data_IF_985806479958
#
_entry.id   IF_985806479958
#
_cell.length_a   1.000
_cell.length_b   1.000
_cell.length_c   1.000
_cell.angle_alpha   90.00
_cell.angle_beta   90.00
_cell.angle_gamma   90.00
#
_symmetry.space_group_name_H-M   'P 1'
#
loop_
_entity.id
_entity.type
_entity.pdbx_description
1 polymer ?
#
# COMPACT_ATOMS: atom_id res chain seq x y z
N UNK A 1 2.60 -33.31 24.00
CA UNK A 1 3.00 -32.47 23.04
C UNK A 1 2.20 -32.73 21.77
N UNK A 2 1.32 -31.98 21.25
CA UNK A 2 0.33 -32.03 19.97
C UNK A 2 -0.90 -31.32 20.11
N UNK A 3 -0.05 -29.59 19.61
CA UNK A 3 -0.66 -28.63 19.51
C UNK A 3 -0.04 -27.50 18.26
N UNK A 4 1.01 -27.84 18.17
CA UNK A 4 1.57 -26.68 17.30
C UNK A 4 2.40 -26.85 15.69
N UNK A 5 1.46 -27.81 15.06
CA UNK A 5 1.70 -28.25 13.66
C UNK A 5 0.45 -27.81 12.96
N UNK A 6 -0.67 -27.48 13.75
CA UNK A 6 -1.75 -26.95 12.71
C UNK A 6 -1.81 -25.65 12.33
N UNK A 7 -1.11 -24.54 13.07
CA UNK A 7 -1.38 -23.37 12.94
C UNK A 7 -0.60 -23.20 11.63
N UNK A 8 0.76 -23.69 11.51
CA UNK A 8 1.09 -23.66 10.25
C UNK A 8 1.03 -23.86 8.61
N UNK A 9 -0.28 -24.98 9.00
CA UNK A 9 -0.88 -25.30 7.59
C UNK A 9 -1.94 -24.44 7.12
N UNK A 10 -2.40 -23.72 8.45
CA UNK A 10 -4.10 -22.88 7.80
C UNK A 10 -3.29 -21.15 7.30
N UNK A 11 -1.99 -21.05 7.51
CA UNK A 11 -1.75 -19.43 6.80
C UNK A 11 -1.20 -19.99 5.28
N UNK A 12 -1.04 -21.30 4.93
CA UNK A 12 -0.76 -21.78 3.26
C UNK A 12 -2.20 -21.96 2.60
N UNK A 13 -3.61 -22.16 3.48
CA UNK A 13 -4.99 -22.48 3.32
C UNK A 13 -5.50 -21.01 2.41
N UNK A 14 -5.04 -19.93 2.77
CA UNK A 14 -6.07 -18.73 2.47
C UNK A 14 -5.50 -18.10 1.19
N UNK A 15 -4.22 -18.84 0.70
CA UNK A 15 -4.40 -18.88 -0.99
C UNK A 15 -5.06 -19.28 -2.09
N UNK A 16 -6.09 -20.25 -1.03
CA UNK A 16 -7.30 -20.83 -2.24
C UNK A 16 -8.44 -19.85 -2.79
N UNK A 17 -8.37 -18.34 -3.02
CA UNK A 17 -9.32 -17.86 -3.61
C UNK A 17 -8.92 -16.52 -3.70
N UNK A 18 -7.68 -15.94 -4.90
CA UNK A 18 -7.80 -14.63 -5.52
C UNK A 18 -7.55 -13.32 -4.67
N UNK A 19 -6.42 -13.17 -4.71
CA UNK A 19 -5.79 -11.94 -4.25
C UNK A 19 -5.83 -11.82 -2.71
N UNK A 20 -4.07 -11.83 -2.22
CA UNK A 20 -4.16 -11.90 -0.73
C UNK A 20 -4.32 -10.53 0.06
N UNK A 21 -5.02 -10.71 1.14
CA UNK A 21 -5.63 -9.73 1.61
C UNK A 21 -4.84 -8.34 1.76
N UNK A 22 -3.84 -8.30 2.16
CA UNK A 22 -2.75 -7.03 2.18
C UNK A 22 -2.44 -6.47 0.72
N UNK A 23 -2.46 -7.45 0.11
CA UNK A 23 -2.61 -6.84 -1.69
C UNK A 23 -3.87 -5.70 -2.14
N UNK A 24 -4.92 -6.45 -1.51
CA UNK A 24 -5.91 -5.73 -1.65
C UNK A 24 -5.97 -4.61 -0.76
N UNK A 25 -6.05 -4.65 0.20
CA UNK A 25 -5.86 -3.55 1.14
C UNK A 25 -4.96 -2.45 0.75
N UNK A 26 -3.46 -2.29 0.08
CA UNK A 26 -2.62 -1.67 -0.90
C UNK A 26 -3.45 -1.10 -2.08
N UNK A 27 -3.94 -2.06 -2.54
CA UNK A 27 -4.60 -1.44 -4.12
C UNK A 27 -5.64 -0.68 -3.62
N UNK A 28 -6.86 -0.78 -2.66
CA UNK A 28 -8.21 0.02 -2.28
C UNK A 28 -7.20 1.28 -1.84
N UNK A 29 -6.47 1.36 -1.10
CA UNK A 29 -5.71 2.66 0.15
C UNK A 29 -5.26 3.12 -1.73
N UNK A 30 -4.20 2.95 -2.00
CA UNK A 30 -3.67 3.34 -3.28
C UNK A 30 -4.91 3.95 -3.98
N UNK A 31 -5.91 3.67 -4.39
CA UNK A 31 -7.14 3.60 -5.47
C UNK A 31 -7.66 4.88 -4.83
N UNK A 32 -8.18 4.69 -3.71
CA UNK A 32 -8.84 6.37 -2.50
C UNK A 32 -7.92 6.99 -3.04
N UNK A 33 -6.73 7.09 -2.67
CA UNK A 33 -5.76 8.52 -2.87
C UNK A 33 -5.21 9.21 -4.20
N UNK A 34 -5.57 8.10 -4.69
CA UNK A 34 -5.44 8.65 -6.70
C UNK A 34 -6.41 9.29 -6.49
N UNK A 35 -8.23 8.89 -6.34
CA UNK A 35 -9.43 10.01 -6.42
C UNK A 35 -9.37 11.04 -5.67
N UNK A 36 -9.08 11.27 -4.71
CA UNK A 36 -8.58 12.26 -3.48
C UNK A 36 -7.78 13.27 -4.59
N UNK A 37 -6.31 12.72 -4.98
CA UNK A 37 -5.52 13.15 -5.88
C UNK A 37 -5.80 14.42 -7.23
N UNK A 38 -6.60 13.24 -7.59
CA UNK A 38 -7.41 13.46 -8.75
C UNK A 38 -8.03 14.58 -8.72
N UNK A 39 -9.11 14.51 -7.42
CA UNK A 39 -10.40 15.66 -7.30
C UNK A 39 -9.58 17.04 -6.56
N UNK A 40 -8.55 16.88 -6.41
CA UNK A 40 -7.53 18.21 -5.20
C UNK A 40 -7.83 19.13 -6.52
N UNK A 41 -8.49 20.51 -6.42
CA UNK A 41 -8.23 21.76 -7.33
C UNK A 41 -6.79 22.45 -7.06
N UNK A 42 -6.16 22.65 -6.43
CA UNK A 42 -4.85 23.15 -6.47
C UNK A 42 -3.99 22.20 -7.34
N UNK A 43 -3.41 23.07 -7.73
CA UNK A 43 -1.95 22.50 -8.73
C UNK A 43 -0.61 22.30 -7.58
N UNK A 44 -0.24 21.28 -7.45
CA UNK A 44 0.74 20.88 -7.12
C UNK A 44 2.03 20.66 -7.94
N UNK A 45 2.97 21.06 -7.71
CA UNK A 45 4.20 21.14 -9.02
C UNK A 45 4.70 19.94 -9.14
N UNK A 46 4.63 18.82 -7.97
CA UNK A 46 5.02 17.32 -8.54
C UNK A 46 3.86 16.27 -8.35
N UNK A 47 2.52 16.83 -8.77
CA UNK A 47 1.22 16.02 -8.79
C UNK A 47 1.62 15.01 -9.59
N UNK A 48 2.43 14.80 -10.65
CA UNK A 48 2.67 14.05 -11.59
C UNK A 48 3.47 12.49 -10.97
N UNK A 49 4.64 13.48 -10.41
CA UNK A 49 5.09 12.14 -9.74
C UNK A 49 4.69 11.48 -8.45
N UNK A 50 3.78 12.24 -7.86
CA UNK A 50 2.87 11.69 -7.19
C UNK A 50 1.61 10.40 -7.49
N UNK A 51 0.95 10.36 -9.15
CA UNK A 51 0.54 9.97 -9.58
C UNK A 51 1.30 8.91 -10.18
N UNK A 52 2.37 8.74 -10.57
CA UNK A 52 3.31 7.95 -11.25
C UNK A 52 4.15 6.92 -9.94
N UNK A 53 4.13 7.45 -9.12
CA UNK A 53 4.34 6.20 -7.39
C UNK A 53 3.20 6.06 -6.92
N UNK A 54 2.02 6.20 -7.00
CA UNK A 54 0.76 5.98 -6.85
C UNK A 54 0.50 4.35 -7.82
N UNK A 55 0.90 4.47 -9.50
CA UNK A 55 0.86 3.54 -10.37
C UNK A 55 1.38 2.76 -9.96
N UNK A 56 2.95 3.12 -9.40
CA UNK A 56 4.04 2.11 -9.25
C UNK A 56 3.70 0.95 -8.50
N UNK A 57 2.61 1.56 -7.13
CA UNK A 57 2.92 0.80 -6.17
C UNK A 57 1.25 0.17 -6.37
N UNK A 58 0.80 0.01 -7.34
CA UNK A 58 -0.39 -0.72 -7.61
C UNK A 58 -0.38 -1.64 -8.88
N UNK A 59 0.97 -1.39 -9.58
CA UNK A 59 1.83 -2.11 -10.32
C UNK A 59 2.14 -3.65 -9.70
N UNK A 60 2.90 -2.85 -8.52
CA UNK A 60 3.62 -3.73 -7.37
C UNK A 60 3.18 -4.49 -7.00
N UNK A 61 1.61 -4.30 -6.34
CA UNK A 61 0.96 -5.09 -5.53
C UNK A 61 0.58 -5.77 -6.52
N UNK A 62 -0.12 -5.76 -7.68
CA UNK A 62 -0.19 -6.83 -8.64
C UNK A 62 1.08 -8.01 -8.72
N UNK A 63 1.63 -7.42 -8.74
CA UNK A 63 3.55 -8.68 -9.10
C UNK A 63 2.93 -9.59 -8.23
N UNK A 64 2.51 -9.54 -7.09
CA UNK A 64 2.22 -10.51 -5.77
C UNK A 64 3.46 -10.34 -4.77
N UNK A 65 4.47 -9.77 -4.85
CA UNK A 65 5.25 -9.89 -4.22
C UNK A 65 6.47 -7.88 -4.18
N UNK A 66 5.60 -7.42 -3.22
CA UNK A 66 6.03 -5.98 -3.24
C UNK A 66 7.60 -6.03 -2.28
N UNK A 67 8.26 -5.76 -3.01
CA UNK A 67 9.59 -4.93 -1.96
C UNK A 67 8.91 -4.16 -1.28
N UNK A 68 9.08 -4.33 0.36
CA UNK A 68 8.75 -3.54 1.28
C UNK A 68 9.71 -1.96 1.12
N UNK A 69 11.02 -2.53 1.07
CA UNK A 69 12.06 -1.00 0.98
C UNK A 69 11.32 -0.01 0.02
N UNK A 70 11.04 -0.60 -1.42
CA UNK A 70 10.45 -0.25 -2.37
C UNK A 70 9.10 0.76 -2.33
N UNK A 71 8.02 -0.07 -1.63
CA UNK A 71 7.03 0.58 -1.40
C UNK A 71 7.13 1.58 -0.13
N UNK A 72 8.11 1.64 0.75
CA UNK A 72 8.39 2.68 1.72
C UNK A 72 8.95 3.59 0.81
N UNK A 73 9.84 3.24 0.11
CA UNK A 73 10.62 4.73 -0.89
C UNK A 73 9.20 5.67 -1.94
N UNK A 74 8.34 4.71 -2.16
CA UNK A 74 7.45 5.68 -2.98
C UNK A 74 6.24 6.42 -2.35
N UNK A 75 6.21 5.61 -1.03
CA UNK A 75 5.45 6.62 -0.13
C UNK A 75 6.02 7.84 0.44
N UNK A 76 7.24 7.72 0.90
CA UNK A 76 8.38 9.05 1.01
C UNK A 76 8.58 10.17 -0.06
N UNK A 77 8.48 9.63 -1.84
CA UNK A 77 8.19 10.49 -2.65
C UNK A 77 7.08 11.08 -2.48
N UNK A 78 5.56 10.19 -2.83
CA UNK A 78 4.21 10.65 -2.82
C UNK A 78 4.08 11.81 -1.40
N UNK A 79 4.77 11.60 -0.46
CA UNK A 79 4.50 12.60 0.64
C UNK A 79 5.80 13.88 0.39
N UNK A 80 6.73 13.99 -0.12
CA UNK A 80 8.11 15.20 -0.69
C UNK A 80 6.99 15.84 -1.62
N UNK A 81 6.26 14.84 -2.68
CA UNK A 81 5.61 15.59 -4.03
C UNK A 81 3.95 16.46 -3.58
N UNK A 82 3.24 15.48 -2.65
CA UNK A 82 2.38 16.45 -2.07
C UNK A 82 1.96 17.09 -0.87
N UNK A 83 3.88 17.42 -0.14
CA UNK A 83 4.10 18.24 0.70
C UNK A 83 2.99 17.78 2.28
N UNK A 84 2.52 19.00 2.70
CA UNK A 84 1.75 19.27 3.97
C UNK A 84 0.13 19.23 4.13
N UNK A 85 -0.23 18.90 2.72
CA UNK A 85 -1.68 18.70 2.57
C UNK A 85 -2.53 18.11 3.47
N UNK A 86 -3.16 18.84 4.28
CA UNK A 86 -4.15 18.45 5.21
C UNK A 86 -5.09 17.27 4.59
N UNK A 87 -5.79 17.67 3.68
CA UNK A 87 -6.86 17.20 3.01
C UNK A 87 -6.42 15.55 2.32
N UNK A 88 -5.25 15.47 2.26
CA UNK A 88 -4.79 14.35 1.79
C UNK A 88 -4.17 13.55 2.94
N UNK A 89 -3.91 13.71 4.03
CA UNK A 89 -3.15 13.27 5.64
C UNK A 89 -3.95 11.67 5.34
N UNK A 90 -5.03 11.74 5.70
CA UNK A 90 -5.92 10.60 5.69
C UNK A 90 -5.74 9.52 4.56
N UNK A 91 -5.64 10.00 3.71
CA UNK A 91 -4.90 8.86 2.19
C UNK A 91 -4.09 8.29 1.97
N UNK A 92 -3.33 9.18 2.89
CA UNK A 92 -1.97 8.87 3.25
C UNK A 92 -1.36 8.37 4.44
N UNK A 93 -1.86 8.26 5.33
CA UNK A 93 -1.81 7.40 6.75
C UNK A 93 -2.50 5.86 6.24
N UNK A 94 -3.56 5.92 5.41
CA UNK A 94 -4.01 4.38 5.09
C UNK A 94 -3.17 3.90 3.98
N UNK A 95 -2.45 4.27 3.32
CA UNK A 95 -1.42 3.89 2.31
C UNK A 95 -0.38 3.29 2.87
N UNK A 96 -0.09 4.36 4.06
CA UNK A 96 1.12 3.85 5.21
C UNK A 96 1.00 2.67 5.16
N UNK A 97 -0.56 2.49 6.45
CA UNK A 97 -0.70 1.54 7.56
C UNK A 97 -0.52 -0.02 5.98
N UNK A 98 -1.38 -0.11 5.07
CA UNK A 98 -1.52 -0.94 4.23
C UNK A 98 -0.10 -0.95 3.61
N UNK A 99 1.22 -0.19 3.72
CA UNK A 99 2.34 -1.01 3.49
C UNK A 99 2.90 -1.50 4.44
N UNK A 100 2.74 -1.39 5.64
CA UNK A 100 3.54 -1.67 7.09
C UNK A 100 2.74 -3.28 7.00
N UNK A 101 1.79 -3.60 6.87
CA UNK A 101 1.44 -5.33 6.71
C UNK A 101 2.42 -6.13 5.74
N UNK A 102 3.00 -5.36 4.88
CA UNK A 102 4.33 -6.05 4.20
C UNK A 102 5.19 -6.43 5.23
N UNK A 103 5.45 -5.50 6.26
CA UNK A 103 7.18 -4.97 6.81
C UNK A 103 6.74 -5.26 8.19
N UNK A 104 5.65 -5.94 8.65
CA UNK A 104 5.67 -6.87 10.29
C UNK A 104 6.40 -8.35 10.18
N UNK A 105 7.19 -8.51 11.05
CA UNK A 105 7.62 -9.55 11.17
C UNK A 105 6.86 -10.81 12.27
N UNK A 106 6.26 -11.72 11.16
CA UNK A 106 5.75 -12.61 12.34
C UNK A 106 6.36 -12.90 13.46
N UNK A 107 6.18 -12.42 14.43
CA UNK A 107 6.63 -13.04 15.95
C UNK A 107 6.00 -13.91 16.43
#
# INVERSE_FOLDING_TARGET
MLRSVEQTREQTRETRSGEEPRVTELRASVSRLRRELAGYPAEFADRGIAEDELAAMDAMALSGVPEVRRLRRSLLLIAGAVGSVSALAAGLANVRHAVELFGEPKI
#
